data_IF_516866995353
#
_entry.id   IF_516866995353
#
_cell.length_a   1.000
_cell.length_b   1.000
_cell.length_c   1.000
_cell.angle_alpha   90.00
_cell.angle_beta   90.00
_cell.angle_gamma   90.00
#
_symmetry.space_group_name_H-M   'P 1'
#
loop_
_entity.id
_entity.type
_entity.pdbx_description
1 polymer ?
#
# COMPACT_ATOMS: atom_id res chain seq x y z
N UNK A 1 -18.53 -0.34 -25.16
CA UNK A 1 -18.21 0.42 -26.33
C UNK A 1 -17.12 1.40 -25.69
N UNK A 2 -17.56 2.28 -25.06
CA UNK A 2 -16.49 3.55 -24.83
C UNK A 2 -16.02 3.34 -23.22
N UNK A 3 -15.92 2.00 -22.56
CA UNK A 3 -15.08 1.38 -22.02
C UNK A 3 -14.12 0.72 -22.70
N UNK A 4 -13.85 0.48 -23.55
CA UNK A 4 -12.97 -0.31 -24.41
C UNK A 4 -12.04 1.18 -25.33
N UNK A 5 -12.64 1.67 -25.47
CA UNK A 5 -12.15 3.01 -26.04
C UNK A 5 -11.33 3.74 -24.69
N UNK A 6 -11.90 3.73 -23.45
CA UNK A 6 -11.21 4.30 -22.42
C UNK A 6 -9.60 3.55 -22.08
N UNK A 7 -9.66 2.17 -22.41
CA UNK A 7 -8.99 1.13 -21.73
C UNK A 7 -7.50 1.24 -22.85
N UNK A 8 -7.74 2.06 -25.02
CA UNK A 8 -6.96 1.40 -25.44
C UNK A 8 -6.93 0.53 -26.27
N UNK A 9 -8.57 -0.28 -26.08
CA UNK A 9 -8.95 -1.46 -26.93
C UNK A 9 -9.50 -1.68 -27.90
N UNK A 10 -10.08 -0.31 -28.28
CA UNK A 10 -10.70 -0.25 -29.10
C UNK A 10 -10.64 1.46 -29.97
N UNK A 11 -10.39 1.78 -31.27
CA UNK A 11 -10.07 2.70 -31.87
C UNK A 11 -11.78 2.97 -32.71
N UNK A 12 -11.63 4.68 -32.85
CA UNK A 12 -12.80 4.94 -33.54
C UNK A 12 -12.45 6.06 -34.59
N UNK A 13 -12.51 5.58 -36.07
CA UNK A 13 -12.69 6.52 -37.26
C UNK A 13 -13.84 7.43 -37.48
N UNK A 14 -14.15 8.53 -37.63
CA UNK A 14 -15.50 8.72 -38.06
C UNK A 14 -14.93 9.47 -39.62
N UNK A 15 -16.40 9.30 -40.47
CA UNK A 15 -15.90 9.29 -41.87
C UNK A 15 -17.19 9.43 -42.18
N UNK A 16 -17.14 10.44 -43.31
CA UNK A 16 -18.52 10.99 -44.19
C UNK A 16 -18.32 10.81 -45.76
N UNK A 17 -19.08 10.69 -46.61
CA UNK A 17 -18.83 10.95 -47.88
C UNK A 17 -18.10 11.71 -48.35
N UNK A 18 -17.41 11.88 -49.12
CA UNK A 18 -16.79 12.95 -50.15
C UNK A 18 -17.48 14.05 -50.50
N UNK A 19 -18.77 14.17 -51.16
CA UNK A 19 -19.38 14.41 -51.93
C UNK A 19 -21.02 14.86 -51.14
N UNK A 20 -20.43 14.64 -49.95
CA UNK A 20 -21.56 15.39 -48.59
C UNK A 20 -23.02 14.88 -48.46
N UNK A 21 -23.15 13.96 -49.80
CA UNK A 21 -25.08 13.53 -50.23
C UNK A 21 -24.87 12.43 -50.11
N UNK A 22 -25.45 12.57 -48.49
CA UNK A 22 -25.97 10.62 -48.53
C UNK A 22 -25.45 10.45 -46.89
N UNK A 23 -25.59 9.07 -47.05
CA UNK A 23 -24.86 8.49 -45.57
C UNK A 23 -24.54 7.33 -45.77
N UNK A 24 -22.91 6.71 -45.63
CA UNK A 24 -22.10 5.42 -45.34
C UNK A 24 -23.25 4.50 -44.35
N UNK A 25 -24.36 3.69 -45.28
CA UNK A 25 -24.96 2.63 -44.83
C UNK A 25 -24.10 1.00 -44.36
N UNK A 26 -23.25 1.42 -44.94
CA UNK A 26 -22.81 -0.02 -45.00
C UNK A 26 -22.17 -0.75 -43.59
N UNK A 27 -22.34 -1.92 -43.36
CA UNK A 27 -22.34 -2.60 -41.96
C UNK A 27 -21.44 -3.68 -42.37
N UNK A 28 -20.28 -3.67 -42.87
CA UNK A 28 -18.86 -4.79 -43.09
C UNK A 28 -18.17 -4.57 -41.89
N UNK A 29 -17.70 -5.85 -41.58
CA UNK A 29 -16.92 -6.08 -40.60
C UNK A 29 -15.96 -7.35 -41.09
N UNK A 30 -14.54 -7.42 -40.20
CA UNK A 30 -13.80 -8.69 -39.80
C UNK A 30 -13.84 -9.12 -38.91
N UNK A 31 -13.73 -10.34 -38.73
CA UNK A 31 -13.06 -11.32 -37.24
C UNK A 31 -12.28 -11.94 -37.52
N UNK A 32 -11.19 -12.25 -37.10
CA UNK A 32 -10.14 -12.61 -37.02
C UNK A 32 -9.52 -13.21 -36.32
N UNK A 33 -8.89 -14.07 -35.84
CA UNK A 33 -7.52 -14.66 -35.10
C UNK A 33 -5.94 -15.10 -35.80
N UNK A 34 -5.09 -15.95 -35.17
CA UNK A 34 -4.19 -16.15 -36.11
C UNK A 34 -3.83 -16.75 -37.12
N UNK A 35 -4.68 -17.64 -37.70
CA UNK A 35 -5.49 -18.51 -38.68
C UNK A 35 -6.51 -18.27 -39.80
N UNK A 36 -7.24 -17.88 -39.08
CA UNK A 36 -8.95 -17.90 -39.87
C UNK A 36 -9.34 -16.24 -39.69
N UNK A 37 -10.35 -16.06 -41.01
CA UNK A 37 -11.06 -14.94 -41.09
C UNK A 37 -12.26 -15.10 -41.00
N UNK A 38 -13.31 -14.08 -40.67
CA UNK A 38 -14.86 -14.31 -40.97
C UNK A 38 -15.36 -12.74 -41.27
N UNK A 39 -15.36 -12.87 -42.36
CA UNK A 39 -16.13 -11.02 -43.14
C UNK A 39 -17.48 -11.25 -43.35
N UNK A 40 -18.12 -9.66 -42.80
CA UNK A 40 -19.46 -10.33 -43.49
C UNK A 40 -19.56 -8.59 -43.93
N UNK A 41 -20.32 -8.83 -44.53
CA UNK A 41 -21.74 -6.94 -45.34
C UNK A 41 -23.03 -7.52 -45.34
N UNK A 42 -23.44 -6.31 -45.26
CA UNK A 42 -24.66 -6.21 -44.52
C UNK A 42 -26.07 -5.13 -44.15
N UNK A 43 -26.96 -5.81 -43.79
CA UNK A 43 -27.84 -4.17 -43.30
C UNK A 43 -27.73 -4.42 -41.85
N UNK A 44 -27.49 -5.37 -40.96
CA UNK A 44 -27.77 -5.72 -39.64
C UNK A 44 -26.53 -4.54 -38.67
N UNK A 45 -26.76 -3.58 -38.13
CA UNK A 45 -26.50 -3.12 -37.15
C UNK A 45 -26.55 -3.67 -36.12
N UNK A 46 -25.38 -3.76 -35.35
CA UNK A 46 -24.41 -3.88 -33.72
C UNK A 46 -25.49 -3.19 -32.75
N UNK A 47 -26.81 -3.95 -33.06
CA UNK A 47 -27.51 -3.27 -32.04
C UNK A 47 -28.93 -4.76 -31.39
N UNK A 48 -29.38 -4.68 -30.17
CA UNK A 48 -30.05 -5.45 -29.41
C UNK A 48 -31.36 -5.80 -30.77
N UNK A 49 -31.86 -4.89 -30.88
CA UNK A 49 -32.99 -4.43 -32.01
C UNK A 49 -32.99 -4.82 -33.73
N UNK A 50 -31.37 -4.82 -34.04
CA UNK A 50 -30.94 -5.32 -34.96
C UNK A 50 -30.84 -6.83 -34.89
N UNK A 51 -29.70 -7.31 -34.01
CA UNK A 51 -29.65 -8.83 -33.92
C UNK A 51 -31.31 -9.78 -33.31
N UNK A 52 -31.55 -9.49 -32.88
CA UNK A 52 -32.73 -10.14 -32.26
C UNK A 52 -34.58 -9.62 -33.16
N UNK A 53 -34.37 -8.28 -33.09
CA UNK A 53 -36.36 -8.22 -33.36
C UNK A 53 -36.28 -7.61 -34.70
N UNK A 54 -35.31 -7.45 -35.63
CA UNK A 54 -35.45 -6.72 -36.90
C UNK A 54 -35.10 -8.07 -37.88
N UNK A 55 -35.55 -8.00 -39.41
CA UNK A 55 -35.61 -8.91 -39.99
C UNK A 55 -34.21 -8.03 -40.67
N UNK A 56 -32.94 -8.48 -40.76
CA UNK A 56 -31.57 -8.32 -41.33
C UNK A 56 -30.87 -9.18 -42.13
N UNK A 57 -30.03 -8.68 -43.60
CA UNK A 57 -29.29 -9.54 -43.94
C UNK A 57 -28.19 -9.53 -43.91
N UNK A 58 -27.64 -10.65 -44.05
CA UNK A 58 -26.03 -10.34 -43.43
C UNK A 58 -25.30 -11.67 -44.44
N UNK A 59 -24.72 -10.94 -45.25
CA UNK A 59 -23.14 -12.31 -46.06
C UNK A 59 -22.25 -12.11 -45.37
N UNK A 60 -21.74 -13.83 -45.45
CA UNK A 60 -21.00 -14.17 -44.08
C UNK A 60 -19.92 -14.67 -45.56
N UNK A 61 -18.81 -14.15 -45.44
CA UNK A 61 -17.49 -14.87 -45.76
C UNK A 61 -16.38 -15.90 -45.24
N UNK A 62 -15.69 -16.93 -45.25
CA UNK A 62 -15.05 -17.32 -44.36
C UNK A 62 -13.88 -17.84 -44.65
N UNK A 63 -12.77 -18.08 -44.44
CA UNK A 63 -11.39 -18.07 -45.52
C UNK A 63 -11.31 -19.08 -45.14
N UNK A 64 -12.04 -20.14 -44.72
CA UNK A 64 -11.82 -21.90 -45.09
C UNK A 64 -12.62 -22.50 -45.53
N UNK A 65 -13.50 -21.46 -46.48
CA UNK A 65 -14.85 -21.94 -47.21
C UNK A 65 -14.32 -21.68 -48.58
N UNK A 66 -13.45 -21.90 -49.02
CA UNK A 66 -12.51 -21.67 -50.24
C UNK A 66 -11.94 -20.44 -51.16
N UNK A 67 -11.31 -20.93 -52.37
CA UNK A 67 -10.11 -19.42 -52.48
C UNK A 67 -10.92 -18.19 -52.98
N UNK A 68 -12.44 -18.37 -53.06
CA UNK A 68 -12.73 -17.23 -53.76
C UNK A 68 -13.38 -16.75 -52.14
N UNK A 69 -14.18 -17.22 -50.89
CA UNK A 69 -14.21 -16.53 -49.75
C UNK A 69 -13.51 -16.02 -49.10
N UNK A 70 -12.32 -16.48 -49.15
CA UNK A 70 -10.89 -16.26 -48.52
C UNK A 70 -10.88 -15.09 -49.25
N UNK A 71 -10.50 -14.52 -50.46
CA UNK A 71 -10.89 -13.76 -51.32
C UNK A 71 -11.30 -12.68 -50.79
N UNK A 72 -13.32 -12.81 -51.19
CA UNK A 72 -13.67 -11.88 -50.84
C UNK A 72 -13.30 -11.08 -49.15
N UNK A 73 -13.23 -12.11 -47.96
CA UNK A 73 -12.50 -11.94 -46.90
C UNK A 73 -11.36 -11.10 -46.69
N UNK A 74 -10.52 -11.41 -47.08
CA UNK A 74 -9.28 -10.55 -47.40
C UNK A 74 -9.68 -9.15 -47.88
N UNK A 75 -10.43 -8.91 -49.01
CA UNK A 75 -10.59 -7.92 -49.60
C UNK A 75 -11.24 -6.59 -48.71
N UNK A 76 -12.71 -7.57 -48.00
CA UNK A 76 -13.16 -6.42 -46.82
C UNK A 76 -12.13 -5.62 -45.93
N UNK A 77 -11.25 -6.74 -45.46
CA UNK A 77 -10.05 -6.24 -44.75
C UNK A 77 -9.47 -5.53 -44.58
N UNK A 78 -8.87 -5.29 -46.21
CA UNK A 78 -8.33 -4.20 -46.73
C UNK A 78 -8.91 -3.21 -46.88
N UNK A 79 -9.91 -3.18 -47.65
CA UNK A 79 -10.61 -1.96 -47.83
C UNK A 79 -11.18 -0.95 -46.22
N UNK A 80 -11.13 -1.85 -44.98
CA UNK A 80 -11.14 -1.52 -43.63
C UNK A 80 -9.90 -1.20 -43.10
N UNK A 81 -8.97 -1.76 -44.07
CA UNK A 81 -7.49 -1.34 -42.91
C UNK A 81 -7.09 0.11 -43.99
N UNK A 82 -7.02 0.40 -45.03
CA UNK A 82 -7.06 1.46 -45.83
C UNK A 82 -8.20 2.49 -45.20
N UNK A 83 -9.34 2.32 -44.85
CA UNK A 83 -10.34 3.13 -44.07
C UNK A 83 -9.96 3.56 -42.88
N UNK A 84 -9.09 3.11 -41.98
CA UNK A 84 -8.83 2.59 -40.77
C UNK A 84 -6.94 3.91 -40.67
N UNK A 85 -6.46 3.38 -41.76
CA UNK A 85 -5.23 4.17 -42.04
C UNK A 85 -5.17 5.33 -42.39
N UNK A 86 -6.39 6.26 -43.08
CA UNK A 86 -6.72 7.56 -43.40
C UNK A 86 -6.82 7.13 -45.37
N UNK A 87 -5.87 6.46 -46.14
CA UNK A 87 -6.10 6.15 -47.28
C UNK A 87 -6.91 5.97 -48.51
N UNK A 88 -8.00 5.98 -47.51
CA UNK A 88 -9.63 6.01 -48.76
C UNK A 88 -10.08 7.14 -49.02
N UNK A 89 -9.80 7.86 -50.37
CA UNK A 89 -10.35 8.62 -51.26
C UNK A 89 -11.88 9.09 -51.40
N UNK A 90 -12.19 8.23 -50.93
CA UNK A 90 -13.79 8.60 -51.25
C UNK A 90 -14.37 8.73 -50.27
N UNK A 91 -14.13 8.87 -49.40
CA UNK A 91 -14.53 9.77 -47.85
C UNK A 91 -13.92 10.80 -47.21
N UNK A 92 -14.71 11.29 -46.13
CA UNK A 92 -13.79 12.74 -45.79
C UNK A 92 -13.39 12.12 -44.15
N UNK A 93 -12.45 12.83 -43.94
CA UNK A 93 -11.87 12.09 -42.11
C UNK A 93 -12.48 13.12 -41.41
N UNK A 94 -13.08 12.74 -40.31
CA UNK A 94 -14.06 13.70 -39.35
C UNK A 94 -12.86 13.86 -38.12
N UNK A 95 -12.37 14.79 -37.41
CA UNK A 95 -11.95 14.73 -35.68
C UNK A 95 -12.72 14.02 -34.73
N UNK A 96 -12.78 12.92 -34.23
CA UNK A 96 -13.05 12.19 -33.22
C UNK A 96 -12.53 12.95 -31.70
N UNK A 97 -11.81 13.89 -31.64
CA UNK A 97 -10.64 13.89 -30.92
C UNK A 97 -11.76 14.33 -29.11
N UNK A 98 -12.73 15.31 -29.67
CA UNK A 98 -13.66 16.24 -28.73
C UNK A 98 -14.23 15.07 -28.05
N UNK A 99 -15.42 14.14 -29.09
CA UNK A 99 -15.69 12.71 -28.53
C UNK A 99 -15.32 11.70 -27.99
N UNK A 100 -13.71 11.47 -28.28
CA UNK A 100 -13.08 10.62 -27.61
C UNK A 100 -12.33 10.99 -25.94
N UNK A 101 -12.00 12.52 -26.16
CA UNK A 101 -11.62 12.77 -24.70
C UNK A 101 -13.59 13.24 -23.80
N UNK A 102 -14.02 13.60 -24.61
CA UNK A 102 -15.71 13.37 -23.64
C UNK A 102 -15.70 12.03 -23.08
N UNK A 103 -15.56 10.80 -24.20
CA UNK A 103 -15.66 9.76 -23.68
C UNK A 103 -15.09 9.16 -22.42
N UNK A 104 -13.69 9.43 -22.67
CA UNK A 104 -12.56 9.14 -21.93
C UNK A 104 -12.50 9.80 -20.31
N UNK A 105 -13.22 11.24 -20.63
CA UNK A 105 -13.29 11.97 -19.08
C UNK A 105 -14.81 11.05 -18.46
N UNK A 106 -15.50 10.44 -18.98
CA UNK A 106 -17.20 10.26 -18.75
C UNK A 106 -16.51 8.72 -17.88
N UNK A 107 -16.03 8.12 -18.90
CA UNK A 107 -16.16 6.72 -18.44
C UNK A 107 -14.78 6.22 -17.88
N UNK A 108 -13.61 6.80 -17.51
CA UNK A 108 -12.32 6.50 -17.03
C UNK A 108 -12.30 5.93 -15.74
N UNK A 109 -13.54 5.94 -15.07
CA UNK A 109 -13.08 5.79 -13.44
C UNK A 109 -14.17 4.19 -12.86
N UNK A 110 -14.89 3.99 -14.78
CA UNK A 110 -16.00 2.58 -14.51
C UNK A 110 -14.88 1.46 -14.34
N UNK A 111 -15.68 0.70 -13.79
CA UNK A 111 -15.41 -0.52 -13.83
C UNK A 111 -15.72 -1.64 -14.23
N UNK A 112 -15.37 -2.30 -15.08
CA UNK A 112 -15.44 -3.63 -15.98
C UNK A 112 -16.96 -4.22 -15.06
N UNK A 113 -16.56 -4.41 -14.20
CA UNK A 113 -17.04 -5.19 -13.16
C UNK A 113 -19.06 -4.55 -12.91
N UNK A 114 -18.98 -3.30 -13.28
CA UNK A 114 -19.87 -2.19 -13.11
C UNK A 114 -20.99 -2.75 -14.05
N UNK A 115 -19.95 -3.12 -15.55
CA UNK A 115 -20.79 -2.17 -17.13
C UNK A 115 -20.92 -3.92 -17.02
N UNK A 116 -20.48 -4.86 -17.09
CA UNK A 116 -21.15 -6.54 -16.93
C UNK A 116 -22.72 -6.58 -16.21
N UNK A 117 -22.30 -5.89 -15.17
CA UNK A 117 -23.82 -6.01 -14.03
C UNK A 117 -24.58 -5.67 -15.27
N UNK A 118 -24.65 -4.22 -15.66
CA UNK A 118 -25.42 -3.67 -16.27
C UNK A 118 -25.96 -4.80 -17.38
N UNK A 119 -25.30 -4.70 -18.23
CA UNK A 119 -25.07 -6.00 -19.16
C UNK A 119 -25.84 -6.84 -19.07
N UNK A 120 -25.56 -7.53 -17.91
CA UNK A 120 -26.39 -8.90 -17.43
C UNK A 120 -27.81 -8.53 -17.21
N UNK A 121 -28.16 -7.17 -16.45
CA UNK A 121 -29.68 -6.85 -16.17
C UNK A 121 -30.33 -6.56 -17.61
N UNK A 122 -30.06 -6.32 -19.00
CA UNK A 122 -30.21 -5.83 -20.06
C UNK A 122 -30.84 -6.92 -20.44
N UNK A 123 -29.77 -7.99 -20.56
CA UNK A 123 -30.02 -9.64 -20.90
C UNK A 123 -30.81 -10.67 -20.21
N UNK A 124 -31.36 -9.78 -19.36
CA UNK A 124 -32.36 -10.64 -18.12
C UNK A 124 -34.25 -9.72 -18.45
N UNK A 125 -34.25 -8.88 -19.42
CA UNK A 125 -34.98 -8.08 -19.18
C UNK A 125 -35.71 -8.43 -20.76
N UNK A 126 -37.43 -8.49 -20.62
CA UNK A 126 -37.98 -9.12 -21.76
C UNK A 126 -37.58 -10.69 -21.98
N UNK A 127 -37.44 -11.65 -21.53
CA UNK A 127 -36.89 -13.28 -22.21
C UNK A 127 -38.25 -14.07 -22.98
N UNK A 128 -39.15 -13.54 -22.20
CA UNK A 128 -40.25 -14.25 -22.01
C UNK A 128 -41.55 -14.22 -23.66
N UNK A 129 -40.71 -13.09 -24.22
CA UNK A 129 -41.09 -12.83 -25.74
C UNK A 129 -40.75 -13.82 -26.98
N UNK A 130 -39.86 -13.98 -26.92
CA UNK A 130 -38.94 -14.30 -28.48
C UNK A 130 -39.31 -16.18 -28.26
N UNK A 131 -38.98 -16.62 -29.57
CA UNK A 131 -38.74 -18.08 -29.79
C UNK A 131 -38.11 -18.96 -28.73
N UNK A 132 -37.58 -19.93 -28.52
CA UNK A 132 -37.52 -20.89 -27.84
C UNK A 132 -35.39 -20.38 -28.50
N UNK A 133 -35.10 -20.80 -29.46
CA UNK A 133 -33.72 -20.76 -30.17
C UNK A 133 -32.66 -19.25 -29.35
N UNK A 134 -33.85 -18.15 -29.89
CA UNK A 134 -33.04 -17.03 -29.07
C UNK A 134 -33.64 -17.07 -27.28
N UNK A 135 -33.91 -18.15 -26.84
CA UNK A 135 -34.20 -17.76 -24.86
C UNK A 135 -33.06 -18.37 -25.05
N UNK A 136 -32.50 -19.49 -25.38
CA UNK A 136 -31.27 -20.60 -25.16
C UNK A 136 -30.28 -19.73 -25.51
N UNK A 137 -29.75 -19.09 -26.60
CA UNK A 137 -28.94 -18.10 -27.09
C UNK A 137 -28.70 -17.39 -25.80
N UNK A 138 -29.30 -16.19 -25.35
CA UNK A 138 -29.80 -15.05 -23.97
C UNK A 138 -29.13 -15.94 -22.80
N UNK A 139 -29.35 -17.26 -22.29
CA UNK A 139 -29.05 -17.94 -21.18
C UNK A 139 -27.93 -18.54 -21.62
N UNK A 140 -27.29 -19.19 -22.72
CA UNK A 140 -25.89 -18.61 -22.54
C UNK A 140 -25.17 -17.79 -22.63
N UNK A 141 -25.76 -16.18 -23.05
CA UNK A 141 -24.84 -15.21 -23.27
C UNK A 141 -25.10 -14.82 -21.62
N UNK A 142 -26.17 -14.96 -20.98
CA UNK A 142 -25.93 -14.65 -19.40
C UNK A 142 -25.08 -15.42 -18.41
N UNK A 143 -24.88 -16.97 -18.93
CA UNK A 143 -24.07 -17.53 -18.14
C UNK A 143 -22.39 -17.16 -18.51
N UNK A 144 -22.15 -16.44 -19.40
CA UNK A 144 -20.97 -16.27 -19.57
C UNK A 144 -20.72 -14.94 -19.02
N UNK A 145 -21.68 -13.93 -19.27
CA UNK A 145 -21.35 -12.81 -18.57
C UNK A 145 -21.61 -12.81 -16.81
N UNK A 146 -22.44 -13.86 -16.76
CA UNK A 146 -22.08 -13.88 -14.84
C UNK A 146 -20.81 -14.84 -14.31
N UNK A 147 -20.42 -15.38 -15.14
CA UNK A 147 -18.72 -16.01 -15.26
C UNK A 147 -17.68 -14.99 -15.62
N UNK A 148 -18.22 -13.57 -15.83
CA UNK A 148 -16.86 -12.62 -16.12
C UNK A 148 -17.13 -11.79 -15.35
N UNK A 149 -18.16 -11.41 -14.85
CA UNK A 149 -18.57 -10.71 -13.26
C UNK A 149 -17.91 -11.38 -12.10
N UNK A 150 -17.94 -12.63 -12.00
CA UNK A 150 -17.31 -13.24 -10.97
C UNK A 150 -15.59 -12.97 -11.20
N UNK A 151 -15.51 -13.37 -12.08
CA UNK A 151 -13.57 -13.14 -12.27
C UNK A 151 -13.35 -11.43 -12.12
N UNK A 152 -13.92 -10.81 -12.53
CA UNK A 152 -13.58 -9.34 -12.29
C UNK A 152 -13.94 -8.74 -10.98
N UNK A 153 -14.60 -9.58 -10.30
CA UNK A 153 -14.87 -9.37 -9.03
C UNK A 153 -13.76 -10.04 -8.04
N UNK A 154 -13.24 -11.04 -8.74
CA UNK A 154 -12.35 -11.49 -7.85
C UNK A 154 -10.83 -11.67 -8.34
N UNK A 155 -11.14 -10.94 -8.83
CA UNK A 155 -9.31 -9.85 -9.34
C UNK A 155 -9.67 -8.14 -9.09
N UNK A 156 -10.77 -7.73 -8.71
CA UNK A 156 -10.24 -6.40 -7.93
C UNK A 156 -10.45 -6.61 -6.40
N UNK A 157 -11.02 -7.46 -6.00
CA UNK A 157 -11.19 -7.81 -4.30
C UNK A 157 -9.42 -8.47 -4.59
N UNK A 158 -8.85 -8.98 -4.84
CA UNK A 158 -7.23 -9.52 -5.27
C UNK A 158 -6.21 -8.24 -5.12
N UNK A 159 -6.84 -7.45 -6.22
CA UNK A 159 -6.10 -5.90 -6.40
C UNK A 159 -6.00 -4.91 -5.18
N UNK A 160 -6.98 -4.96 -4.84
CA UNK A 160 -7.65 -4.66 -3.46
C UNK A 160 -6.80 -4.78 -1.86
N UNK A 161 -6.90 -6.07 -1.81
CA UNK A 161 -6.11 -7.05 -0.86
C UNK A 161 -4.80 -6.50 -1.05
N UNK A 162 -4.24 -6.89 -2.26
CA UNK A 162 -2.49 -6.50 -2.57
C UNK A 162 -2.85 -5.60 -2.35
N UNK A 163 -3.24 -4.36 -2.61
CA UNK A 163 -2.79 -2.87 -2.40
C UNK A 163 -3.13 -2.12 -1.02
N UNK A 164 -3.72 -2.83 -0.10
CA UNK A 164 -3.26 -2.72 0.91
C UNK A 164 -2.77 -3.30 2.14
N UNK A 165 -2.30 -4.59 1.14
CA UNK A 165 -1.21 -5.49 1.81
C UNK A 165 0.29 -4.53 2.68
N UNK A 166 0.36 -5.08 4.13
CA UNK A 166 1.94 -4.13 4.24
C UNK A 166 3.06 -4.41 3.39
N UNK A 167 3.70 -3.60 3.14
CA UNK A 167 4.34 -3.54 2.39
C UNK A 167 5.53 -2.55 2.46
N UNK A 168 7.17 -2.87 1.59
CA UNK A 168 7.88 -1.82 2.00
C UNK A 168 7.55 -0.14 1.16
N UNK A 169 7.84 1.09 1.82
CA UNK A 169 7.14 2.10 0.79
C UNK A 169 8.24 2.70 0.05
N UNK A 170 8.96 2.21 -0.28
CA UNK A 170 9.73 2.39 -1.35
C UNK A 170 10.32 1.34 -2.56
N UNK A 171 9.74 1.63 -3.92
CA UNK A 171 9.81 0.69 -4.88
C UNK A 171 11.33 -0.26 -4.99
N UNK A 172 12.04 0.70 -4.56
CA UNK A 172 13.61 0.51 -4.53
C UNK A 172 14.00 -0.76 -3.01
N UNK A 173 13.12 -0.86 -2.48
CA UNK A 173 13.24 -1.86 -1.40
C UNK A 173 14.03 -1.26 0.06
N UNK A 174 14.74 -2.00 0.89
CA UNK A 174 15.42 -1.44 1.48
C UNK A 174 16.33 -1.37 1.33
N UNK A 175 17.49 -0.32 1.95
CA UNK A 175 19.02 -0.37 1.66
C UNK A 175 19.39 -1.07 2.03
N UNK A 176 20.57 -1.61 1.57
CA UNK A 176 21.76 -2.65 1.71
C UNK A 176 21.94 -2.63 3.24
N UNK A 177 22.20 -1.55 4.03
CA UNK A 177 22.52 -1.54 5.24
C UNK A 177 21.31 -2.08 6.14
N UNK A 178 20.15 -1.55 5.84
CA UNK A 178 18.97 -1.78 6.64
C UNK A 178 18.23 -3.15 6.63
N UNK A 179 18.74 -3.81 5.47
CA UNK A 179 18.58 -5.34 5.35
C UNK A 179 20.06 -6.31 6.51
N UNK A 180 21.19 -5.36 5.96
CA UNK A 180 21.70 -5.82 7.56
C UNK A 180 22.11 -6.14 8.87
N UNK A 181 20.90 -4.46 8.97
CA UNK A 181 20.53 -4.34 10.27
C UNK A 181 19.23 -5.65 10.34
N UNK A 182 18.45 -5.84 9.64
CA UNK A 182 17.30 -6.96 9.47
C UNK A 182 18.39 -8.27 10.29
N UNK A 183 19.04 -9.06 9.58
CA UNK A 183 20.02 -10.08 9.43
C UNK A 183 20.81 -10.11 10.86
N UNK A 184 21.34 -9.04 11.04
CA UNK A 184 22.33 -8.88 12.83
C UNK A 184 21.22 -9.21 14.15
N UNK A 185 19.58 -8.30 13.54
CA UNK A 185 19.18 -8.98 14.50
C UNK A 185 18.35 -9.78 14.76
N UNK A 186 18.44 -10.76 13.29
CA UNK A 186 17.23 -12.28 13.23
C UNK A 186 18.57 -13.12 14.01
N UNK A 187 20.05 -12.29 13.72
CA UNK A 187 20.56 -13.40 14.20
C UNK A 187 21.28 -13.43 15.56
N UNK A 188 21.52 -12.61 16.61
CA UNK A 188 21.07 -11.82 17.33
C UNK A 188 19.61 -12.90 18.55
N UNK A 189 19.09 -13.65 17.91
CA UNK A 189 17.65 -14.06 18.44
C UNK A 189 16.32 -12.86 18.45
N UNK A 190 16.47 -12.11 17.40
CA UNK A 190 15.45 -11.49 17.50
C UNK A 190 15.40 -10.04 18.73
N UNK A 191 16.67 -9.71 19.23
CA UNK A 191 16.66 -8.58 20.13
C UNK A 191 18.33 -7.60 19.63
N UNK A 192 17.62 -6.49 20.13
CA UNK A 192 19.33 -5.71 19.20
C UNK A 192 19.29 -4.47 19.21
N UNK A 193 20.31 -3.16 19.91
CA UNK A 193 20.26 -1.95 19.90
C UNK A 193 20.56 -1.79 18.87
N UNK A 194 20.15 -0.86 17.67
CA UNK A 194 20.23 -0.15 16.70
C UNK A 194 21.14 1.21 16.88
N UNK A 195 22.42 1.20 16.99
CA UNK A 195 23.22 2.64 16.56
C UNK A 195 23.43 3.28 15.83
N UNK A 196 22.12 4.44 15.40
CA UNK A 196 22.38 4.48 13.70
C UNK A 196 22.27 6.36 13.88
N UNK A 197 23.19 7.07 12.83
CA UNK A 197 22.91 8.11 12.72
C UNK A 197 21.77 9.13 12.75
N UNK A 198 21.15 9.86 13.08
CA UNK A 198 20.22 10.89 12.94
C UNK A 198 19.97 10.82 11.08
N UNK A 199 19.02 10.80 10.32
CA UNK A 199 18.51 10.69 9.33
C UNK A 199 18.57 9.76 8.49
N UNK A 200 19.29 8.86 9.08
CA UNK A 200 19.49 7.24 8.37
C UNK A 200 18.14 6.56 8.24
N UNK A 201 17.23 6.68 8.92
CA UNK A 201 16.27 6.16 8.77
C UNK A 201 15.56 5.00 9.59
N UNK A 202 16.49 5.28 11.10
CA UNK A 202 15.92 4.28 11.99
C UNK A 202 14.55 3.71 11.71
N UNK A 203 13.32 4.40 11.88
CA UNK A 203 12.50 3.88 12.17
C UNK A 203 11.93 3.05 10.71
N UNK A 204 12.41 3.34 9.78
CA UNK A 204 12.25 2.47 8.65
C UNK A 204 12.67 1.66 8.49
N UNK A 205 13.73 1.35 9.17
CA UNK A 205 15.03 0.01 9.43
C UNK A 205 13.95 -0.95 10.57
N UNK A 206 13.68 -0.19 11.48
CA UNK A 206 12.41 -1.26 12.48
C UNK A 206 11.26 -1.56 11.90
N UNK A 207 10.73 -0.64 11.43
CA UNK A 207 9.12 -1.15 10.59
C UNK A 207 9.61 -1.81 9.59
N UNK A 208 11.06 -2.54 8.77
CA UNK A 208 11.22 -3.17 7.74
C UNK A 208 11.46 -4.45 8.65
N UNK A 209 11.81 -4.46 9.84
CA UNK A 209 11.93 -5.49 10.93
C UNK A 209 10.78 -6.19 11.17
N UNK A 210 9.62 -5.12 11.23
CA UNK A 210 8.18 -5.76 11.48
C UNK A 210 7.57 -6.26 10.00
N UNK A 211 7.58 -5.73 8.81
CA UNK A 211 7.62 -6.16 7.71
C UNK A 211 8.03 -8.06 7.50
N UNK A 212 9.14 -7.95 7.81
CA UNK A 212 9.60 -9.50 7.35
C UNK A 212 9.16 -10.38 8.36
N UNK A 213 9.03 -10.09 9.42
CA UNK A 213 7.78 -9.90 10.41
C UNK A 213 6.90 -11.11 9.49
N UNK A 214 6.08 -10.21 8.94
CA UNK A 214 4.63 -10.54 9.08
C UNK A 214 4.48 -11.03 7.27
N UNK A 215 5.67 -11.30 6.49
CA UNK A 215 6.50 -11.90 5.70
C UNK A 215 5.83 -13.10 5.54
N UNK A 216 6.80 -13.58 6.82
CA UNK A 216 6.84 -15.00 7.59
C UNK A 216 5.65 -15.62 7.58
N UNK A 217 5.11 -14.69 8.81
CA UNK A 217 3.78 -15.17 9.72
C UNK A 217 2.15 -14.90 9.56
N UNK A 218 2.54 -14.12 8.33
CA UNK A 218 1.45 -13.61 7.79
C UNK A 218 0.25 -12.56 8.58
N UNK A 219 0.96 -12.30 9.82
CA UNK A 219 0.27 -11.19 11.11
C UNK A 219 1.51 -10.28 11.62
N UNK A 220 1.30 -9.00 11.95
CA UNK A 220 2.47 -7.87 12.49
C UNK A 220 1.63 -7.90 13.30
N UNK A 221 2.31 -7.95 14.85
CA UNK A 221 2.54 -7.10 16.32
C UNK A 221 3.34 -6.57 16.91
N UNK A 222 3.21 -5.40 16.93
CA UNK A 222 3.80 -4.11 17.95
C UNK A 222 3.88 -3.25 18.96
N UNK A 223 4.96 -3.52 19.63
CA UNK A 223 4.46 -2.22 20.63
C UNK A 223 5.47 -1.14 20.54
N UNK A 224 5.65 -0.08 20.35
CA UNK A 224 6.51 0.72 20.10
C UNK A 224 6.45 1.96 20.95
N UNK A 225 7.58 2.25 21.77
CA UNK A 225 7.95 3.32 22.67
C UNK A 225 8.40 4.93 22.47
N UNK A 226 8.19 5.41 22.63
CA UNK A 226 8.84 6.84 22.44
C UNK A 226 8.90 7.87 23.33
N UNK A 227 9.42 8.72 22.99
CA UNK A 227 9.38 9.82 24.23
C UNK A 227 8.46 10.86 24.37
N UNK A 228 8.27 11.32 23.18
CA UNK A 228 6.99 12.56 23.31
C UNK A 228 5.89 11.96 22.82
N UNK A 229 4.74 12.62 22.42
CA UNK A 229 3.47 12.78 21.70
C UNK A 229 3.67 13.00 20.38
N UNK A 230 4.45 14.31 20.05
CA UNK A 230 4.69 14.52 19.20
C UNK A 230 5.31 12.98 18.33
N UNK A 231 6.08 12.17 18.76
CA UNK A 231 6.59 10.95 17.84
C UNK A 231 5.57 10.31 17.81
N UNK A 232 4.54 9.99 18.49
CA UNK A 232 3.50 9.10 18.58
C UNK A 232 3.02 9.33 17.02
N UNK A 233 2.32 10.74 17.04
CA UNK A 233 1.60 11.09 15.35
C UNK A 233 3.00 10.87 14.66
N UNK A 234 4.21 10.74 14.18
CA UNK A 234 5.20 10.75 13.50
C UNK A 234 5.14 9.35 12.96
N UNK A 235 4.92 8.60 14.16
CA UNK A 235 5.21 6.59 13.95
C UNK A 235 3.91 6.54 13.41
N UNK A 236 3.19 6.91 13.89
CA UNK A 236 1.76 6.57 12.91
C UNK A 236 1.88 6.70 11.27
N UNK A 237 2.25 7.89 11.09
CA UNK A 237 2.04 8.32 9.71
C UNK A 237 3.49 7.37 8.89
N UNK A 238 4.37 7.23 9.69
CA UNK A 238 5.48 6.12 9.07
C UNK A 238 4.79 4.94 9.24
N UNK A 239 3.95 4.14 9.97
CA UNK A 239 3.52 2.97 9.79
C UNK A 239 2.18 2.61 9.31
N UNK A 240 1.93 3.79 8.21
CA UNK A 240 0.98 4.22 7.58
C UNK A 240 1.00 3.92 5.83
N UNK A 241 2.72 4.31 5.88
CA UNK A 241 3.06 4.14 4.53
C UNK A 241 3.93 2.38 4.12
N UNK A 242 4.02 1.74 5.35
CA UNK A 242 3.88 0.74 4.96
C UNK A 242 2.56 -0.04 4.68
N UNK A 243 1.58 0.73 4.61
CA UNK A 243 0.09 -0.01 4.99
C UNK A 243 0.08 -0.92 5.88
N UNK A 244 0.76 -0.69 7.31
CA UNK A 244 0.76 -0.58 8.61
C UNK A 244 -0.87 -0.47 8.91
N UNK A 245 -2.44 -1.57 9.29
CA UNK A 245 -3.10 -0.58 9.81
C UNK A 245 -3.28 -1.15 11.27
N UNK A 246 -4.59 -0.88 11.57
CA UNK A 246 -4.87 -0.71 13.60
C UNK A 246 -3.61 -0.62 14.29
N UNK A 247 -3.62 0.85 13.99
CA UNK A 247 -2.74 1.33 14.95
C UNK A 247 -3.61 2.28 16.46
N UNK A 248 -3.16 1.65 17.56
CA UNK A 248 -3.80 2.16 18.90
C UNK A 248 -2.60 3.09 19.57
N UNK A 249 -3.05 4.10 19.66
CA UNK A 249 -2.09 5.11 20.74
C UNK A 249 -2.38 5.36 22.08
N UNK A 250 -1.62 5.38 22.83
CA UNK A 250 -1.45 5.12 24.64
C UNK A 250 -0.80 6.43 24.88
N UNK A 251 -1.15 7.44 25.14
CA UNK A 251 -1.23 8.74 25.53
C UNK A 251 -2.50 9.46 26.31
N UNK A 252 -1.81 10.34 26.82
CA UNK A 252 -2.55 11.51 27.47
C UNK A 252 -3.31 12.22 26.65
N UNK A 253 -3.05 11.83 25.50
CA UNK A 253 -3.81 12.97 24.31
C UNK A 253 -5.13 12.18 23.67
N UNK A 254 -4.88 10.90 23.86
CA UNK A 254 -5.85 10.03 23.16
C UNK A 254 -6.50 9.73 24.10
N UNK A 255 -7.94 9.05 24.39
CA UNK A 255 -9.27 8.83 24.91
C UNK A 255 -9.74 7.17 24.38
N UNK A 256 -10.47 6.17 24.85
CA UNK A 256 -10.72 4.81 24.35
C UNK A 256 -9.68 3.92 24.18
N UNK A 257 -8.68 4.19 23.89
CA UNK A 257 -7.54 3.35 23.92
C UNK A 257 -7.65 1.93 24.88
N UNK A 258 -8.25 1.99 25.74
CA UNK A 258 -8.15 0.94 26.97
C UNK A 258 -9.52 -0.14 26.49
N UNK A 259 -10.41 0.54 25.43
CA UNK A 259 -11.32 -0.28 25.37
C UNK A 259 -10.97 -1.48 23.84
N UNK A 260 -10.00 -0.58 23.11
CA UNK A 260 -9.00 -1.12 21.99
C UNK A 260 -8.20 -2.18 22.60
N UNK A 261 -7.32 -2.00 23.53
CA UNK A 261 -6.60 -3.04 24.04
C UNK A 261 -7.19 -4.18 25.01
N UNK A 262 -8.17 -3.80 25.39
CA UNK A 262 -9.11 -4.65 26.14
C UNK A 262 -10.23 -5.46 25.07
N UNK A 263 -10.34 -5.25 24.18
CA UNK A 263 -10.59 -6.49 22.87
C UNK A 263 -9.57 -7.16 22.29
N UNK A 264 -8.55 -6.33 22.25
CA UNK A 264 -7.34 -7.06 21.44
C UNK A 264 -6.73 -8.10 22.23
N UNK A 265 -6.60 -8.20 23.63
CA UNK A 265 -6.29 -9.08 24.68
C UNK A 265 -7.37 -9.91 24.87
N UNK A 266 -8.54 -10.01 24.40
CA UNK A 266 -9.63 -10.97 24.57
C UNK A 266 -9.88 -11.94 23.49
N UNK A 267 -8.88 -11.23 22.64
CA UNK A 267 -9.06 -12.32 21.02
C UNK A 267 -7.61 -12.77 21.57
N UNK A 268 -6.65 -12.40 21.88
CA UNK A 268 -5.19 -13.22 22.36
C UNK A 268 -5.55 -14.55 22.92
N UNK A 269 -6.40 -13.99 23.94
CA UNK A 269 -7.17 -15.00 25.09
C UNK A 269 -7.57 -16.07 25.09
N UNK A 270 -8.41 -15.59 24.11
CA UNK A 270 -9.61 -17.19 23.37
C UNK A 270 -9.01 -17.69 22.09
N UNK A 271 -7.92 -17.40 21.26
CA UNK A 271 -7.45 -18.07 20.12
C UNK A 271 -5.96 -17.38 20.27
N UNK A 272 -4.88 -18.47 20.82
CA UNK A 272 -3.55 -18.20 20.92
C UNK A 272 -3.02 -18.04 19.48
N UNK A 273 -3.04 -18.69 18.13
CA UNK A 273 -2.98 -18.78 17.14
C UNK A 273 -3.28 -17.77 16.29
N UNK A 274 -4.34 -16.54 17.03
CA UNK A 274 -4.46 -15.50 16.30
C UNK A 274 -3.74 -14.67 15.11
N UNK A 275 -4.16 -14.23 14.09
CA UNK A 275 -3.39 -13.82 12.95
C UNK A 275 -4.15 -12.25 12.37
N UNK A 276 -4.20 -11.98 14.41
CA UNK A 276 -4.65 -10.24 13.64
C UNK A 276 -3.93 -9.61 13.94
N UNK A 277 -3.34 -8.76 13.58
CA UNK A 277 -2.43 -7.57 13.27
C UNK A 277 -2.39 -5.79 13.85
N UNK A 278 -1.68 -5.74 14.45
CA UNK A 278 -1.96 -4.43 15.13
C UNK A 278 -0.62 -3.42 16.02
N UNK A 279 -0.64 -2.80 15.50
CA UNK A 279 0.41 -1.99 16.56
C UNK A 279 -0.11 -1.08 17.38
N UNK A 280 0.89 -0.95 18.83
CA UNK A 280 0.36 -0.17 19.62
C UNK A 280 1.50 0.60 19.81
N UNK A 281 1.48 2.18 20.20
CA UNK A 281 2.32 3.24 20.10
C UNK A 281 2.06 3.73 21.15
N UNK A 282 2.68 3.68 22.23
CA UNK A 282 2.79 4.44 23.57
C UNK A 282 4.03 5.38 23.98
N UNK A 283 4.20 7.02 25.21
CA UNK A 283 4.95 7.56 25.24
C UNK A 283 5.37 7.07 26.20
N UNK A 284 6.82 6.66 26.86
CA UNK A 284 7.48 6.29 27.60
C UNK A 284 6.88 6.30 29.24
N UNK A 285 6.31 7.92 29.37
CA UNK A 285 5.82 8.01 30.63
C UNK A 285 4.00 7.91 30.74
N UNK A 286 3.81 7.36 29.72
CA UNK A 286 2.14 6.12 29.68
C UNK A 286 2.67 4.86 30.08
N UNK A 287 3.42 4.38 29.04
CA UNK A 287 3.88 2.61 29.50
C UNK A 287 4.57 2.38 30.91
N UNK A 288 4.96 3.38 31.71
CA UNK A 288 5.39 2.92 33.24
C UNK A 288 4.40 3.29 33.67
N UNK A 289 3.00 3.86 33.84
CA UNK A 289 1.91 3.85 34.28
C UNK A 289 1.53 2.39 34.93
N UNK A 290 1.40 2.38 36.37
CA UNK A 290 1.23 0.60 36.52
C UNK A 290 0.28 -0.04 36.17
N UNK A 291 -1.16 0.88 36.18
CA UNK A 291 -2.00 0.26 35.38
C UNK A 291 -2.30 -0.05 33.97
N UNK A 292 -1.29 0.72 33.49
CA UNK A 292 -1.04 0.72 31.41
C UNK A 292 -0.13 -0.69 31.47
N UNK A 293 1.20 -0.46 32.35
CA UNK A 293 2.14 -1.46 32.34
C UNK A 293 1.48 -2.60 32.20
N UNK A 294 0.60 -2.91 33.16
CA UNK A 294 0.39 -4.60 33.37
C UNK A 294 -0.38 -4.70 32.17
N UNK A 295 -1.38 -3.80 31.22
CA UNK A 295 -2.06 -4.13 30.61
C UNK A 295 -1.17 -4.49 29.32
N UNK A 296 -0.29 -3.94 29.40
CA UNK A 296 0.23 -3.71 27.85
C UNK A 296 1.51 -5.13 28.40
N UNK A 297 2.17 -5.40 29.17
CA UNK A 297 2.56 -6.65 29.24
C UNK A 297 1.76 -7.98 29.49
N UNK A 298 0.88 -8.03 29.21
CA UNK A 298 0.25 -9.25 29.14
C UNK A 298 -0.05 -9.18 27.30
N UNK A 299 -0.09 -8.99 26.95
CA UNK A 299 -0.13 -9.40 25.34
C UNK A 299 1.25 -10.13 24.96
N UNK A 300 0.96 -10.36 23.88
CA UNK A 300 2.04 -11.83 23.39
C UNK A 300 3.48 -11.56 23.53
N UNK A 301 3.66 -12.28 24.17
CA UNK A 301 5.44 -12.40 24.42
C UNK A 301 6.37 -12.51 23.33
N UNK A 302 5.93 -13.89 22.88
CA UNK A 302 6.46 -14.50 21.61
C UNK A 302 6.31 -14.11 20.18
N UNK A 303 5.52 -13.08 20.28
CA UNK A 303 4.60 -12.63 18.74
C UNK A 303 4.72 -11.34 18.23
N UNK A 304 5.16 -10.66 19.51
CA UNK A 304 4.84 -9.12 19.80
C UNK A 304 6.48 -8.37 19.81
N UNK A 305 6.68 -7.57 18.59
CA UNK A 305 8.02 -7.52 18.29
C UNK A 305 7.69 -5.68 19.49
N UNK A 306 8.76 -5.80 20.42
CA UNK A 306 8.97 -4.20 21.44
C UNK A 306 9.47 -3.20 20.20
N UNK A 307 9.17 -1.96 19.46
CA UNK A 307 10.53 -0.82 19.25
C UNK A 307 10.54 -0.13 20.44
N UNK A 308 11.99 0.56 20.66
CA UNK A 308 12.52 1.38 21.48
C UNK A 308 12.58 2.27 20.95
N UNK A 309 11.93 3.77 20.73
CA UNK A 309 12.91 4.86 19.81
C UNK A 309 13.36 5.66 21.10
N UNK A 310 14.30 6.43 20.69
CA UNK A 310 15.58 6.80 21.71
C UNK A 310 15.90 5.95 22.94
N UNK A 311 16.01 4.62 22.74
CA UNK A 311 16.29 3.92 23.59
C UNK A 311 17.10 4.18 24.59
N UNK A 312 18.12 4.91 24.67
CA UNK A 312 18.81 5.76 25.94
C UNK A 312 17.94 6.36 26.79
N UNK A 313 16.33 6.57 26.44
CA UNK A 313 15.76 7.00 27.75
C UNK A 313 15.06 5.57 28.28
N UNK A 314 15.44 4.14 28.43
CA UNK A 314 14.91 3.15 28.88
C UNK A 314 15.75 2.92 29.55
N UNK A 315 17.38 3.85 30.04
CA UNK A 315 18.34 3.11 30.83
C UNK A 315 17.92 4.24 31.94
N UNK A 316 17.33 5.20 32.06
CA UNK A 316 17.27 6.22 32.69
C UNK A 316 16.30 6.31 34.35
N UNK A 317 15.80 6.53 35.23
CA UNK A 317 15.11 6.61 36.03
C UNK A 317 14.08 5.57 36.55
N UNK A 318 12.46 6.09 36.32
CA UNK A 318 11.73 4.91 36.71
C UNK A 318 11.44 3.48 35.76
N UNK A 319 11.90 3.95 34.34
CA UNK A 319 11.90 3.15 33.81
C UNK A 319 12.87 1.80 33.70
N UNK A 320 14.21 2.15 33.90
CA UNK A 320 15.27 1.07 34.11
C UNK A 320 14.77 0.06 35.14
N UNK A 321 14.16 0.43 36.30
CA UNK A 321 13.34 -0.74 37.30
C UNK A 321 12.14 -1.58 36.15
N UNK A 322 11.95 -1.38 35.19
CA UNK A 322 11.18 -2.06 34.66
C UNK A 322 11.24 -2.82 33.97
N UNK A 323 12.69 -2.92 33.58
CA UNK A 323 13.50 -3.40 31.95
C UNK A 323 13.13 -4.85 32.62
N UNK A 324 13.62 -4.93 33.87
CA UNK A 324 13.42 -6.55 33.96
C UNK A 324 11.51 -7.20 34.14
N UNK A 325 10.59 -6.39 34.43
CA UNK A 325 9.62 -7.32 34.30
C UNK A 325 8.90 -7.14 33.04
N UNK A 326 9.51 -6.65 31.89
CA UNK A 326 9.07 -6.35 30.83
C UNK A 326 9.23 -8.01 30.02
N UNK A 327 8.29 -8.33 29.50
CA UNK A 327 8.45 -10.39 28.76
C UNK A 327 8.55 -10.23 27.49
N UNK A 328 8.40 -9.42 26.63
CA UNK A 328 8.62 -9.27 25.43
C UNK A 328 10.14 -9.83 25.24
N UNK A 329 10.17 -11.03 24.11
CA UNK A 329 11.36 -11.76 23.24
C UNK A 329 11.96 -10.94 21.92
N UNK A 330 10.97 -10.58 21.28
CA UNK A 330 11.73 -9.83 20.14
C UNK A 330 11.60 -8.22 20.75
N UNK A 331 12.97 -7.47 20.48
CA UNK A 331 13.42 -6.05 21.15
C UNK A 331 14.09 -5.64 20.09
N UNK A 332 13.85 -4.03 19.85
CA UNK A 332 14.40 -3.27 19.08
C UNK A 332 15.24 -1.69 19.61
N UNK A 333 15.74 -1.68 20.17
CA UNK A 333 16.11 -0.27 20.96
C UNK A 333 16.48 0.45 19.65
N UNK A 334 16.61 1.77 19.20
CA UNK A 334 16.69 2.35 18.64
C UNK A 334 17.44 3.65 19.01
N UNK A 335 18.40 4.22 18.50
CA UNK A 335 19.00 5.66 19.10
C UNK A 335 20.38 5.70 18.14
N UNK A 336 20.40 7.40 18.01
CA UNK A 336 21.64 7.48 17.39
C UNK A 336 22.88 8.08 18.26
N UNK A 337 22.74 8.17 19.67
CA UNK A 337 23.54 8.03 21.06
C UNK A 337 23.09 7.17 21.93
N UNK A 338 23.56 5.46 21.60
CA UNK A 338 22.73 4.92 22.49
C UNK A 338 23.74 5.01 24.23
N UNK A 339 24.51 5.89 24.54
CA UNK A 339 25.48 5.69 25.18
C UNK A 339 24.69 6.99 26.24
N UNK A 340 24.34 7.01 27.39
CA UNK A 340 24.07 8.02 28.71
C UNK A 340 25.33 8.31 28.88
N UNK A 341 25.55 9.66 29.17
CA UNK A 341 26.63 10.59 29.85
C UNK A 341 26.64 10.44 31.56
N UNK A 342 27.49 9.69 32.28
CA UNK A 342 27.50 9.86 33.37
C UNK A 342 26.81 8.20 34.44
N UNK A 343 26.44 7.35 33.35
CA UNK A 343 25.03 6.82 33.62
C UNK A 343 25.59 5.24 33.21
N UNK A 344 26.62 4.38 33.93
CA UNK A 344 27.51 3.15 33.23
C UNK A 344 26.32 1.72 33.76
N UNK A 345 25.74 2.11 35.18
CA UNK A 345 24.31 1.12 35.21
C UNK A 345 23.41 1.33 34.44
N UNK A 346 22.76 2.46 33.88
CA UNK A 346 21.71 2.48 33.02
C UNK A 346 22.27 1.72 31.74
N UNK A 347 23.26 2.33 31.12
CA UNK A 347 24.11 1.62 29.32
C UNK A 347 24.28 0.21 29.63
N UNK A 348 24.90 -0.52 31.18
CA UNK A 348 25.16 -2.19 31.37
C UNK A 348 23.56 -2.69 31.37
N UNK A 349 22.53 -1.93 32.15
CA UNK A 349 21.15 -2.52 31.99
C UNK A 349 20.01 -2.95 30.72
N UNK A 350 20.75 -1.44 29.71
CA UNK A 350 20.32 -1.18 28.24
C UNK A 350 20.93 -2.31 27.41
N UNK A 351 22.36 -2.80 27.40
CA UNK A 351 22.49 -3.19 26.44
C UNK A 351 22.56 -5.09 27.04
N UNK A 352 22.46 -5.58 28.36
CA UNK A 352 21.61 -6.10 28.60
C UNK A 352 20.21 -6.76 27.86
N UNK A 353 19.30 -5.81 28.36
CA UNK A 353 18.15 -5.88 27.70
C UNK A 353 17.64 -6.10 26.49
N UNK A 354 18.26 -5.39 26.13
CA UNK A 354 18.44 -5.74 24.26
C UNK A 354 19.58 -6.99 23.75
N UNK A 355 20.01 -7.30 24.62
CA UNK A 355 20.42 -8.78 23.99
C UNK A 355 22.45 -8.05 23.40
N UNK A 356 22.90 -7.35 24.23
CA UNK A 356 23.72 -6.72 23.53
C UNK A 356 25.20 -7.29 24.32
N UNK A 357 26.03 -8.05 23.91
CA UNK A 357 26.91 -8.39 25.34
C UNK A 357 28.04 -7.34 25.14
N UNK A 358 29.19 -7.09 24.06
CA UNK A 358 30.34 -6.19 24.16
C UNK A 358 29.67 -5.02 22.98
N UNK A 359 28.90 -5.00 21.71
CA UNK A 359 28.83 -4.10 20.89
C UNK A 359 27.47 -4.41 20.44
N UNK A 360 26.97 -3.06 19.97
CA UNK A 360 25.37 -2.55 19.11
C UNK A 360 25.24 -3.61 18.25
N UNK A 361 24.09 -4.08 18.11
CA UNK A 361 23.55 -5.59 17.07
C UNK A 361 24.03 -4.75 15.43
N UNK A 362 23.43 -3.62 15.72
CA UNK A 362 24.17 -2.63 14.04
C UNK A 362 24.03 -1.42 14.51
N UNK A 363 25.12 -1.18 13.58
CA UNK A 363 25.86 0.22 14.22
C UNK A 363 26.06 1.17 12.53
N UNK A 364 25.53 2.53 12.08
CA UNK A 364 25.44 2.87 11.33
C UNK A 364 25.99 4.35 11.57
N UNK A 365 27.24 4.76 11.43
CA UNK A 365 27.88 6.39 12.19
C UNK A 365 27.53 7.11 11.18
N UNK A 366 27.36 8.18 11.26
CA UNK A 366 27.04 9.19 10.55
C UNK A 366 28.14 9.76 9.46
N UNK A 367 29.57 9.76 9.75
CA UNK A 367 31.06 9.21 9.05
C UNK A 367 30.41 8.16 7.92
N UNK A 368 30.14 6.55 8.15
CA UNK A 368 30.02 6.19 7.21
C UNK A 368 28.78 6.72 6.71
N UNK A 369 27.69 6.99 6.65
CA UNK A 369 26.44 7.30 5.81
C UNK A 369 26.70 8.58 5.35
N UNK A 370 27.58 9.19 5.06
CA UNK A 370 27.90 10.55 4.79
C UNK A 370 28.71 9.63 3.60
N UNK A 371 29.29 8.88 3.73
CA UNK A 371 30.80 8.15 3.01
C UNK A 371 29.72 7.56 1.58
N UNK A 372 28.56 6.74 1.76
CA UNK A 372 27.69 5.94 1.33
C UNK A 372 27.14 6.56 0.61
N UNK A 373 26.84 7.97 1.06
CA UNK A 373 25.95 8.88 0.17
C UNK A 373 24.36 8.71 0.76
N UNK A 374 24.30 8.43 1.98
CA UNK A 374 23.17 8.09 2.67
C UNK A 374 22.35 9.60 4.02
N UNK A 375 23.64 10.18 3.70
CA UNK A 375 23.34 11.58 4.23
C UNK A 375 24.44 12.81 3.63
N UNK A 376 24.04 13.46 3.27
CA UNK A 376 24.69 14.80 2.89
C UNK A 376 25.89 15.27 3.61
N UNK A 377 26.74 15.33 2.87
CA UNK A 377 28.41 16.35 3.70
C UNK A 377 27.30 17.83 4.09
N UNK A 378 28.21 18.02 5.39
CA UNK A 378 27.56 19.29 5.67
C UNK A 378 28.87 19.69 6.55
N UNK A 379 29.08 21.31 6.60
CA UNK A 379 30.21 21.94 7.29
C UNK A 379 29.17 22.37 8.88
N UNK A 380 30.07 22.46 9.85
CA UNK A 380 29.68 22.94 11.35
C UNK A 380 30.38 24.01 11.55
N UNK A 381 29.85 25.43 11.96
CA UNK A 381 30.72 26.45 11.88
C UNK A 381 30.19 26.67 13.41
N UNK A 382 30.95 26.51 14.80
CA UNK A 382 30.43 26.87 15.67
C UNK A 382 30.44 28.27 16.35
N UNK A 383 29.42 29.19 16.45
CA UNK A 383 29.01 29.93 17.09
C UNK A 383 29.65 30.78 18.54
N UNK A 384 30.29 30.77 19.40
CA UNK A 384 30.63 30.84 20.61
C UNK A 384 29.97 32.23 20.73
N UNK A 385 29.19 32.24 21.94
CA UNK A 385 28.35 33.38 22.19
C UNK A 385 28.48 33.25 23.95
N UNK A 386 29.50 34.54 24.16
CA UNK A 386 29.50 34.59 25.51
C UNK A 386 27.80 35.35 26.62
N UNK A 387 27.58 34.77 27.66
CA UNK A 387 26.49 34.98 28.44
C UNK A 387 26.75 36.58 28.63
N UNK A 388 25.83 37.89 29.01
CA UNK A 388 26.15 38.74 30.01
C UNK A 388 26.21 38.27 31.33
N UNK A 389 26.55 39.27 31.88
CA UNK A 389 26.86 38.92 33.32
C UNK A 389 25.62 38.46 33.89
N UNK A 390 24.45 39.32 33.20
CA UNK A 390 23.17 39.20 34.16
C UNK A 390 22.71 37.58 33.69
N UNK A 391 23.13 36.98 32.31
CA UNK A 391 22.61 35.99 31.62
C UNK A 391 23.18 34.93 32.56
N UNK A 392 24.36 35.13 32.80
CA UNK A 392 25.40 34.26 33.86
C UNK A 392 25.09 33.88 35.33
N UNK A 393 24.31 35.04 35.49
CA UNK A 393 23.72 34.94 37.02
C UNK A 393 22.72 34.07 36.96
N UNK A 394 21.56 34.15 36.20
CA UNK A 394 20.44 33.65 36.13
C UNK A 394 20.47 32.38 35.48
N UNK A 395 21.51 31.92 34.83
CA UNK A 395 22.13 30.54 34.79
C UNK A 395 22.66 29.80 35.93
N UNK A 396 23.12 30.53 36.73
CA UNK A 396 23.79 29.99 37.96
C UNK A 396 22.39 29.62 39.04
N UNK A 397 21.80 30.34 38.87
CA UNK A 397 20.69 30.36 39.80
C UNK A 397 19.95 28.96 39.38
N UNK A 398 19.43 29.17 38.07
CA UNK A 398 18.32 28.00 37.65
C UNK A 398 19.31 26.87 37.66
N UNK A 399 20.84 26.70 37.68
CA UNK A 399 21.42 25.71 37.40
C UNK A 399 21.50 25.14 39.33
N UNK A 400 21.16 26.03 40.14
CA UNK A 400 21.34 25.61 41.60
C UNK A 400 20.28 25.24 41.81
N UNK A 401 18.82 26.01 41.36
CA UNK A 401 17.19 25.24 42.05
C UNK A 401 17.19 23.83 40.99
N UNK A 402 17.51 23.66 39.49
CA UNK A 402 17.60 21.91 39.47
C UNK A 402 18.59 21.48 40.23
N UNK A 403 20.11 21.46 40.20
CA UNK A 403 20.49 20.66 41.20
C UNK A 403 19.48 20.13 42.55
N UNK A 404 19.11 21.02 43.09
CA UNK A 404 18.13 21.16 44.43
C UNK A 404 17.34 20.50 44.37
N UNK A 405 16.61 20.49 43.16
CA UNK A 405 15.09 19.36 43.17
C UNK A 405 15.79 18.22 42.94
N UNK A 406 16.95 17.83 41.79
CA UNK A 406 17.38 16.56 41.76
C UNK A 406 17.55 15.77 42.58
N UNK A 407 19.00 16.54 43.73
CA UNK A 407 19.09 15.88 44.99
C UNK A 407 17.95 15.76 46.20
N UNK A 408 16.58 16.63 46.33
CA UNK A 408 15.54 16.20 46.79
C UNK A 408 14.89 14.80 46.66
N UNK A 409 14.84 14.46 44.64
CA UNK A 409 13.54 13.18 44.96
C UNK A 409 15.20 12.14 44.96
N UNK A 410 15.84 12.19 45.39
CA UNK A 410 16.90 11.39 45.73
C UNK A 410 17.00 10.85 47.18
N UNK A 411 16.54 11.77 47.86
CA UNK A 411 16.70 11.56 49.76
C UNK A 411 14.95 10.86 49.81
N UNK A 412 13.92 10.78 48.98
CA UNK A 412 13.01 10.58 49.05
C UNK A 412 12.54 8.80 48.42
N UNK A 413 13.66 8.69 47.98
CA UNK A 413 13.55 6.93 47.24
C UNK A 413 14.43 6.55 48.58
#
# INVERSE_FOLDING_TARGET
LSYLICKSRLDVVVIEPKDGLGISHTKTGVFYDNADKVAFDGSCNFSKTALIDNLESLTVSCSWDGAIECAKAEDIENDFARTFAGDNDSVNYLSAEAIKTQIVTTFENRDIADLLKQEYELLSNDIHSYPQTVIDYLERAKYRVSKQIEQATAKRERELEVQYEPQFPYESGPREYQRQAFENWKANGQQGLFAMATGTGKTITSLNCLLEIYKKSGCYKALILVPTITLVEQWEKECAKFNFTNVIKVCSKYSGWQTSLANIRMLELSNPDNKQSYIIISTYASFIRPDNFIELNQLPKKRLLLIADEAHNMGGGRIVKRLNDVKYLRRIGLSATPERQFDEDGNIRLMDFFGCENSYTFEYSMEEAIRKGALCKYYYYPHLVKLTDDEMAEYVELSYRIAKIINREDDDS
#
